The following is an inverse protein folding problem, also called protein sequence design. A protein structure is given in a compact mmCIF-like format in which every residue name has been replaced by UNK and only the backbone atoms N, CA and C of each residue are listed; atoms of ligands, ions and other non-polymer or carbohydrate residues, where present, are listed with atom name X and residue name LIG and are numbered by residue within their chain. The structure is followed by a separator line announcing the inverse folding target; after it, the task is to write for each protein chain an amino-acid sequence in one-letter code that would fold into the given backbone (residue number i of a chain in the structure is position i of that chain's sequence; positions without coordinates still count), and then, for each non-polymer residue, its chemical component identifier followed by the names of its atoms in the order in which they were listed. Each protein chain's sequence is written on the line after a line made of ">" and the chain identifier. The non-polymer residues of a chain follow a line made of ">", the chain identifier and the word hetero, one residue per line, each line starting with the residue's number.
data_IF_850498176493
#
_entry.id   IF_850498176493
#
_cell.length_a   1.000
_cell.length_b   1.000
_cell.length_c   1.000
_cell.angle_alpha   90.00
_cell.angle_beta   90.00
_cell.angle_gamma   90.00
#
_symmetry.space_group_name_H-M   'P 1'
#
loop_
_entity.id
_entity.type
_entity.pdbx_description
1 polymer ?
#
# COMPACT_ATOMS: atom_id res chain seq x y z
N UNK A 1 39.94 39.79 -10.26
CA UNK A 1 38.69 39.03 -11.05
C UNK A 1 39.23 37.89 -10.05
N UNK A 2 37.53 37.74 -9.52
CA UNK A 2 37.49 36.45 -8.45
C UNK A 2 35.50 35.49 -9.49
N UNK A 3 36.21 34.69 -9.85
CA UNK A 3 35.22 34.07 -10.02
C UNK A 3 34.43 33.00 -9.54
N UNK A 4 33.45 33.75 -9.22
CA UNK A 4 32.50 33.30 -8.41
C UNK A 4 31.71 32.03 -8.82
N UNK A 5 31.59 30.97 -7.26
CA UNK A 5 31.84 29.65 -7.62
C UNK A 5 30.42 30.02 -7.65
N UNK A 6 29.99 29.48 -8.71
CA UNK A 6 28.06 29.05 -9.16
C UNK A 6 28.22 27.46 -7.92
N UNK A 7 27.07 28.01 -7.14
CA UNK A 7 26.85 26.69 -5.85
C UNK A 7 26.25 25.73 -6.95
N UNK A 8 26.29 24.52 -6.81
CA UNK A 8 25.87 23.64 -7.80
C UNK A 8 24.58 22.98 -6.92
N UNK A 9 23.48 23.55 -7.19
CA UNK A 9 22.31 23.23 -5.80
C UNK A 9 22.48 21.51 -5.80
N UNK A 10 22.48 21.48 -4.34
CA UNK A 10 22.98 19.45 -4.55
C UNK A 10 21.68 19.04 -4.85
N UNK A 11 22.20 18.24 -6.04
CA UNK A 11 21.05 17.43 -6.97
C UNK A 11 20.24 16.13 -5.64
N UNK A 12 18.81 16.46 -5.10
CA UNK A 12 18.34 15.79 -4.17
C UNK A 12 18.77 14.69 -3.84
N UNK A 13 19.14 13.81 -2.94
CA UNK A 13 19.38 11.87 -3.01
C UNK A 13 18.51 11.25 -3.99
N UNK A 14 19.22 10.29 -4.61
CA UNK A 14 18.55 9.57 -6.31
C UNK A 14 16.92 8.91 -6.02
N UNK A 15 16.68 9.06 -4.19
CA UNK A 15 15.93 8.46 -3.28
C UNK A 15 15.07 9.73 -3.36
N UNK A 16 14.72 10.01 -3.69
CA UNK A 16 13.98 11.80 -3.32
C UNK A 16 13.37 11.92 -4.90
N UNK A 17 14.26 11.71 -5.36
CA UNK A 17 13.73 12.26 -6.91
C UNK A 17 12.85 11.26 -7.62
N UNK A 18 13.02 9.59 -7.23
CA UNK A 18 12.34 8.69 -7.44
C UNK A 18 11.29 8.37 -6.59
N UNK A 19 11.16 9.35 -5.33
CA UNK A 19 9.62 9.45 -4.70
C UNK A 19 8.94 10.44 -5.51
N UNK A 20 9.17 11.40 -5.85
CA UNK A 20 8.80 12.44 -6.82
C UNK A 20 8.69 12.18 -7.77
N UNK A 21 8.94 11.80 -8.60
CA UNK A 21 8.32 10.89 -10.11
C UNK A 21 7.09 9.85 -9.99
N UNK A 22 7.46 9.07 -8.90
CA UNK A 22 6.41 7.81 -8.65
C UNK A 22 5.22 8.95 -7.44
N UNK A 23 5.41 10.11 -6.86
CA UNK A 23 4.03 10.78 -6.72
C UNK A 23 3.16 11.52 -8.47
N UNK A 24 4.09 11.64 -8.70
CA UNK A 24 3.89 12.56 -10.55
C UNK A 24 3.25 11.43 -10.97
N UNK A 25 3.71 10.52 -11.05
CA UNK A 25 3.05 9.04 -11.86
C UNK A 25 1.69 8.60 -11.25
N UNK A 26 1.43 8.82 -10.12
CA UNK A 26 0.43 8.38 -9.30
C UNK A 26 -0.77 9.30 -9.35
N UNK A 27 -0.14 10.78 -9.65
CA UNK A 27 -1.39 11.78 -9.28
C UNK A 27 -1.75 12.01 -10.94
N UNK A 28 -1.17 11.64 -12.33
CA UNK A 28 -1.13 11.23 -13.74
C UNK A 28 -2.21 10.19 -13.48
N UNK A 29 -1.90 8.98 -13.31
CA UNK A 29 -2.59 7.94 -13.19
C UNK A 29 -4.11 7.78 -12.53
N UNK A 30 -4.29 8.63 -11.42
CA UNK A 30 -5.33 8.64 -10.74
C UNK A 30 -6.07 10.44 -11.90
N UNK A 31 -5.32 11.20 -12.11
CA UNK A 31 -6.28 12.11 -13.12
C UNK A 31 -6.80 10.95 -14.74
N UNK A 32 -5.94 10.21 -15.53
CA UNK A 32 -6.37 10.04 -16.42
C UNK A 32 -7.47 8.84 -16.12
N UNK A 33 -7.30 8.46 -15.25
CA UNK A 33 -8.52 7.68 -14.58
C UNK A 33 -10.14 8.11 -14.62
N UNK A 34 -10.06 9.28 -13.91
CA UNK A 34 -11.03 10.02 -13.63
C UNK A 34 -11.58 10.59 -15.20
N UNK A 35 -10.91 11.02 -15.95
CA UNK A 35 -11.52 11.45 -17.33
C UNK A 35 -11.80 10.12 -18.44
N UNK A 36 -11.59 8.55 -18.24
CA UNK A 36 -11.67 7.56 -19.13
C UNK A 36 -13.43 7.20 -18.90
N UNK A 37 -13.60 6.65 -19.94
CA UNK A 37 -14.82 6.36 -20.00
C UNK A 37 -15.44 4.88 -19.68
N UNK A 38 -14.38 4.20 -20.03
CA UNK A 38 -14.49 2.59 -20.10
C UNK A 38 -13.65 2.15 -18.48
N UNK A 39 -15.46 1.95 -17.87
CA UNK A 39 -15.02 1.76 -16.37
C UNK A 39 -13.91 0.42 -16.60
N UNK A 40 -13.47 -0.66 -16.82
CA UNK A 40 -12.68 -1.19 -17.63
C UNK A 40 -10.77 -0.80 -17.31
N UNK A 41 -10.76 -0.46 -18.52
CA UNK A 41 -9.65 0.96 -18.71
C UNK A 41 -9.68 1.62 -17.24
N UNK A 42 -10.38 2.14 -16.58
CA UNK A 42 -10.62 3.63 -15.95
C UNK A 42 -9.74 2.97 -14.32
N UNK A 43 -10.43 1.49 -14.37
CA UNK A 43 -10.21 0.17 -13.02
C UNK A 43 -8.44 0.03 -13.37
N UNK A 44 -8.24 -0.25 -14.58
CA UNK A 44 -6.91 -0.61 -14.71
C UNK A 44 -5.84 0.15 -14.41
N UNK A 45 -6.32 1.60 -14.99
CA UNK A 45 -5.42 2.96 -14.84
C UNK A 45 -4.84 3.22 -13.24
N UNK A 46 -6.38 3.19 -12.48
CA UNK A 46 -6.50 3.33 -11.34
C UNK A 46 -5.13 2.17 -10.32
N UNK A 47 -5.41 1.33 -10.65
CA UNK A 47 -4.24 0.08 -10.47
C UNK A 47 -3.26 0.35 -10.73
N UNK A 48 -2.45 1.41 -11.44
CA UNK A 48 -1.30 2.10 -12.16
C UNK A 48 -0.72 2.96 -11.01
N UNK A 49 -2.00 3.69 -10.77
CA UNK A 49 -1.64 4.46 -9.32
C UNK A 49 -1.39 3.96 -7.82
N UNK A 50 -1.96 2.89 -7.75
CA UNK A 50 -1.76 1.62 -6.60
C UNK A 50 -0.47 1.43 -6.07
N UNK A 51 0.28 1.04 -8.02
CA UNK A 51 1.69 0.92 -7.55
C UNK A 51 2.87 1.87 -7.52
N UNK A 52 2.00 2.95 -8.30
CA UNK A 52 2.74 4.32 -8.13
C UNK A 52 3.08 5.18 -6.76
N UNK A 53 1.83 4.74 -5.71
CA UNK A 53 1.50 5.12 -4.62
C UNK A 53 2.34 3.99 -3.74
N UNK A 54 2.69 2.75 -4.14
CA UNK A 54 3.14 1.71 -3.10
C UNK A 54 4.73 2.18 -3.33
N UNK A 55 5.29 2.29 -4.58
CA UNK A 55 6.69 2.68 -4.99
C UNK A 55 7.08 4.25 -4.13
N UNK A 56 6.55 4.94 -3.86
CA UNK A 56 7.33 5.89 -2.89
C UNK A 56 7.17 5.17 -1.41
N UNK A 57 5.97 4.79 -0.73
CA UNK A 57 6.57 4.15 0.52
C UNK A 57 7.02 3.34 0.88
N UNK A 58 7.48 2.22 -0.60
CA UNK A 58 8.47 1.36 -0.44
C UNK A 58 10.14 2.22 -0.43
N UNK A 59 10.59 2.55 -1.39
CA UNK A 59 11.68 4.13 -1.46
C UNK A 59 11.82 4.54 0.08
N UNK A 60 10.88 4.65 0.72
CA UNK A 60 11.50 5.63 2.14
C UNK A 60 11.82 4.66 3.15
N UNK A 61 10.85 3.02 2.91
CA UNK A 61 11.00 2.11 3.99
C UNK A 61 12.63 1.63 4.00
N UNK A 62 12.83 1.12 2.39
CA UNK A 62 14.45 1.10 2.14
C UNK A 62 15.25 2.23 2.91
N UNK A 63 15.17 3.26 2.72
CA UNK A 63 15.92 4.59 3.08
C UNK A 63 16.31 4.16 4.72
N UNK A 64 15.32 4.03 5.54
CA UNK A 64 14.89 3.52 6.96
C UNK A 64 16.12 1.90 7.15
N UNK A 65 15.75 1.09 6.59
CA UNK A 65 16.58 -0.06 6.57
C UNK A 65 18.06 0.35 5.88
N UNK A 66 18.26 1.12 4.91
CA UNK A 66 19.64 1.39 4.71
C UNK A 66 20.24 2.48 6.12
N UNK A 67 19.71 2.93 7.04
CA UNK A 67 19.87 3.87 8.18
C UNK A 67 20.22 5.11 7.36
N UNK A 68 19.37 5.30 6.15
CA UNK A 68 19.76 6.83 6.17
C UNK A 68 18.32 8.10 6.44
N UNK A 69 17.98 7.79 7.39
CA UNK A 69 16.99 8.17 8.28
C UNK A 69 17.78 8.92 9.34
N UNK A 70 17.42 9.76 10.12
CA UNK A 70 17.67 10.03 10.70
C UNK A 70 17.28 10.24 12.36
N UNK A 71 17.62 9.30 13.56
CA UNK A 71 16.84 8.73 14.50
C UNK A 71 16.41 7.57 14.08
N UNK A 72 16.69 6.80 13.23
CA UNK A 72 16.74 5.28 13.38
C UNK A 72 18.12 4.78 12.48
N UNK A 73 18.81 4.26 13.74
CA UNK A 73 20.04 4.06 14.03
C UNK A 73 20.09 2.78 14.57
N UNK A 74 19.06 1.51 14.82
CA UNK A 74 19.07 0.56 14.91
C UNK A 74 20.21 -0.64 14.53
N UNK A 75 21.24 -0.71 14.97
CA UNK A 75 21.92 -1.85 14.37
C UNK A 75 21.24 -3.05 13.68
N UNK A 76 20.00 -3.41 13.90
CA UNK A 76 19.43 -4.59 12.99
C UNK A 76 18.70 -3.48 12.15
N UNK A 77 18.78 -3.60 10.77
CA UNK A 77 18.13 -2.93 9.50
C UNK A 77 16.62 -3.26 9.37
N UNK A 78 16.26 -4.28 10.18
CA UNK A 78 14.52 -4.68 9.66
C UNK A 78 13.91 -3.88 11.01
N UNK A 79 14.63 -3.83 12.31
CA UNK A 79 13.84 -2.67 13.49
C UNK A 79 13.45 -1.73 12.79
N UNK A 80 15.00 -0.99 11.90
CA UNK A 80 14.62 0.34 11.65
C UNK A 80 13.17 0.61 10.32
N UNK A 81 12.98 -0.16 9.61
CA UNK A 81 11.89 -0.82 9.04
C UNK A 81 11.20 -0.80 9.18
N UNK A 82 10.71 -1.75 10.33
CA UNK A 82 9.31 -1.66 10.68
C UNK A 82 8.93 -0.72 11.60
N UNK A 83 10.15 0.22 12.37
CA UNK A 83 9.26 1.13 13.24
C UNK A 83 9.38 2.53 12.03
N UNK A 84 9.62 2.65 10.97
CA UNK A 84 9.41 3.89 9.89
C UNK A 84 7.92 3.21 9.26
N UNK A 85 7.40 1.65 9.37
CA UNK A 85 6.61 1.62 8.69
C UNK A 85 4.93 1.57 9.86
N UNK A 86 5.58 1.74 10.68
CA UNK A 86 4.26 1.76 11.96
C UNK A 86 3.92 3.58 11.47
N UNK A 87 4.80 3.92 11.73
CA UNK A 87 4.82 5.76 11.37
C UNK A 87 4.10 6.22 10.16
N UNK A 88 4.62 5.50 9.01
CA UNK A 88 4.12 6.01 7.94
C UNK A 88 2.80 5.18 7.81
N UNK A 89 2.77 4.02 8.41
CA UNK A 89 1.06 3.37 8.36
C UNK A 89 0.01 4.63 9.44
N UNK A 90 0.59 5.11 10.33
CA UNK A 90 -0.12 6.03 11.24
C UNK A 90 -0.48 7.26 10.54
N UNK A 91 0.20 7.85 9.66
CA UNK A 91 0.18 9.06 8.51
C UNK A 91 -1.12 8.96 7.78
N UNK A 92 -0.62 7.74 6.67
CA UNK A 92 -1.09 7.44 5.23
C UNK A 92 -2.62 7.29 5.56
N UNK A 93 -3.32 7.65 5.05
CA UNK A 93 -5.14 6.84 5.12
C UNK A 93 -4.89 5.59 4.36
N UNK A 94 -5.65 4.78 3.98
CA UNK A 94 -5.56 3.50 3.77
C UNK A 94 -4.16 2.63 2.73
N UNK A 95 -2.88 3.09 4.02
CA UNK A 95 -1.69 2.58 3.31
C UNK A 95 -2.04 0.81 3.39
N UNK A 96 -2.55 0.18 4.53
CA UNK A 96 -2.34 -1.28 4.33
C UNK A 96 -3.18 -1.77 3.61
N UNK A 97 -4.51 -1.08 3.02
CA UNK A 97 -5.48 -1.86 2.22
C UNK A 97 -4.54 -1.72 0.70
N UNK A 98 -3.76 -0.74 0.20
CA UNK A 98 -3.07 -0.53 -1.13
C UNK A 98 -1.80 -1.38 -1.24
N UNK A 99 -1.45 -1.80 -0.38
CA UNK A 99 -0.55 -2.58 -0.02
C UNK A 99 -1.21 -4.31 -0.20
N UNK A 100 -2.18 -4.08 -0.01
CA UNK A 100 -2.92 -5.26 0.13
C UNK A 100 -3.87 -6.04 -1.72
N UNK A 101 -4.20 -4.65 -2.26
CA UNK A 101 -4.57 -4.39 -3.38
C UNK A 101 -3.45 -4.72 -4.06
N UNK A 102 -2.34 -3.88 -3.80
CA UNK A 102 -0.61 -4.42 -5.18
C UNK A 102 -0.43 -6.11 -4.77
N UNK A 103 -0.26 -6.28 -3.69
CA UNK A 103 0.11 -8.15 -3.68
C UNK A 103 -0.56 -8.42 -3.97
N UNK A 104 -2.33 -8.72 -4.33
CA UNK A 104 -2.98 -9.35 -4.49
C UNK A 104 -2.97 -9.43 -6.29
N UNK A 105 -2.77 -8.16 -7.05
CA UNK A 105 -2.93 -7.86 -8.00
C UNK A 105 -1.73 -8.26 -8.77
N UNK A 106 -0.15 -7.93 -8.15
CA UNK A 106 0.55 -8.47 -8.93
C UNK A 106 1.12 -9.94 -8.70
N UNK A 107 0.23 -10.96 -7.56
CA UNK A 107 0.48 -12.67 -7.28
C UNK A 107 -0.81 -13.20 -7.72
N UNK A 108 -1.25 -12.79 -8.00
CA UNK A 108 -2.84 -13.46 -8.22
C UNK A 108 -3.54 -13.82 -9.21
N UNK A 109 -3.29 -13.24 -10.29
CA UNK A 109 -4.36 -13.11 -11.46
C UNK A 109 -5.16 -11.75 -12.10
N UNK A 110 -4.55 -10.59 -11.06
CA UNK A 110 -5.06 -9.18 -11.66
C UNK A 110 -5.93 -9.06 -10.59
N UNK A 111 -6.10 -7.88 -10.48
CA UNK A 111 -8.44 -7.33 -9.60
C UNK A 111 -9.22 -7.85 -10.97
N UNK A 112 -10.07 -8.02 -10.83
CA UNK A 112 -10.76 -7.86 -11.66
C UNK A 112 -11.55 -6.51 -11.71
N UNK A 113 -12.41 -6.12 -12.88
CA UNK A 113 -13.22 -5.16 -12.85
C UNK A 113 -14.24 -5.27 -11.97
N UNK A 114 -14.93 -4.05 -11.64
CA UNK A 114 -15.90 -4.80 -10.50
C UNK A 114 -17.20 -5.33 -11.51
N UNK A 115 -17.75 -6.20 -10.97
CA UNK A 115 -18.52 -7.02 -11.64
C UNK A 115 -19.99 -6.95 -10.78
N UNK A 116 -20.92 -6.36 -10.61
CA UNK A 116 -21.83 -5.80 -9.67
C UNK A 116 -22.89 -7.17 -9.33
N UNK A 117 -22.84 -8.25 -9.89
CA UNK A 117 -23.24 -9.59 -9.43
C UNK A 117 -22.15 -10.50 -9.21
N UNK A 118 -21.17 -10.23 -8.65
CA UNK A 118 -20.49 -10.81 -7.99
C UNK A 118 -19.47 -10.41 -7.17
N UNK A 119 -19.63 -11.25 -5.53
CA UNK A 119 -18.68 -10.59 -4.64
C UNK A 119 -17.50 -11.63 -4.41
N UNK A 120 -16.11 -10.98 -4.90
CA UNK A 120 -14.86 -11.69 -4.67
C UNK A 120 -14.15 -11.72 -3.21
N UNK A 121 -13.84 -13.07 -2.91
CA UNK A 121 -13.36 -13.35 -1.80
C UNK A 121 -11.33 -13.30 -2.76
N UNK A 122 -10.98 -12.64 -1.86
CA UNK A 122 -9.34 -12.55 -2.42
C UNK A 122 -8.49 -12.76 -1.33
N UNK A 123 -7.76 -13.92 -0.96
CA UNK A 123 -7.30 -14.39 -0.31
C UNK A 123 -5.61 -14.40 -0.40
N UNK A 124 -4.83 -13.28 0.67
CA UNK A 124 -3.45 -12.82 0.07
C UNK A 124 -2.73 -13.60 1.39
N UNK A 125 -1.58 -13.90 0.42
CA UNK A 125 -1.16 -15.36 0.51
C UNK A 125 -0.87 -16.71 1.24
N UNK A 126 -0.02 -17.53 1.27
CA UNK A 126 -0.58 -18.88 1.44
C UNK A 126 -1.18 -18.90 3.02
N UNK A 127 -2.06 -19.22 2.87
CA UNK A 127 -2.77 -20.20 4.20
C UNK A 127 -2.03 -21.33 4.84
N UNK A 128 -1.32 -20.87 5.92
CA UNK A 128 -0.24 -21.29 6.74
C UNK A 128 -1.41 -21.91 8.02
N UNK A 129 -2.14 -22.96 7.56
CA UNK A 129 -2.94 -24.07 8.00
C UNK A 129 -1.66 -24.79 9.37
N UNK A 130 -1.64 -24.32 10.50
CA UNK A 130 -1.17 -25.36 11.22
C UNK A 130 -1.90 -25.92 12.26
N UNK A 131 -2.33 -26.90 12.05
CA UNK A 131 -3.59 -28.29 12.57
C UNK A 131 -2.48 -28.89 13.05
N UNK A 132 -2.18 -29.07 14.90
CA UNK A 132 -1.76 -30.04 15.10
C UNK A 132 -2.97 -31.26 15.35
N UNK A 133 -3.90 -31.16 15.95
CA UNK A 133 -5.14 -31.78 15.93
C UNK A 133 -6.37 -31.31 15.91
N UNK A 134 -7.09 -30.96 14.38
CA UNK A 134 -8.46 -30.29 14.42
C UNK A 134 -8.62 -29.85 12.94
N UNK A 135 -10.06 -28.94 12.76
CA UNK A 135 -10.48 -29.11 11.86
C UNK A 135 -10.34 -27.59 11.69
N UNK A 136 -9.86 -26.85 10.23
CA UNK A 136 -10.22 -25.12 10.25
C UNK A 136 -10.89 -25.23 9.44
N UNK A 137 -12.43 -24.42 9.34
CA UNK A 137 -13.07 -23.63 7.70
C UNK A 137 -12.97 -22.61 8.12
N UNK A 138 -13.03 -21.66 6.98
CA UNK A 138 -13.06 -20.62 6.21
C UNK A 138 -15.14 -20.20 6.08
N UNK A 139 -15.45 -19.54 7.00
CA UNK A 139 -16.66 -19.07 6.56
C UNK A 139 -16.68 -17.54 6.54
N UNK A 140 -17.16 -16.97 4.83
CA UNK A 140 -17.25 -15.70 4.70
C UNK A 140 -18.87 -15.46 5.03
N UNK A 141 -18.93 -14.35 5.78
CA UNK A 141 -19.99 -13.51 6.70
C UNK A 141 -20.48 -12.44 5.98
N UNK A 142 -21.62 -11.73 6.39
CA UNK A 142 -21.98 -10.51 6.06
C UNK A 142 -21.03 -9.35 7.08
N UNK A 143 -20.27 -10.16 7.84
CA UNK A 143 -19.09 -9.05 8.86
C UNK A 143 -17.61 -9.82 8.40
N UNK A 144 -17.59 -9.86 7.29
CA UNK A 144 -16.24 -10.65 6.94
C UNK A 144 -15.85 -12.19 7.30
N UNK A 145 -14.49 -12.16 6.62
CA UNK A 145 -14.12 -13.90 6.79
C UNK A 145 -13.81 -14.19 8.19
N UNK A 146 -14.21 -15.17 8.28
CA UNK A 146 -14.38 -15.74 10.07
C UNK A 146 -13.62 -16.84 9.62
N UNK A 147 -12.61 -17.27 11.11
CA UNK A 147 -11.79 -18.69 10.99
C UNK A 147 -12.60 -19.60 11.39
N UNK A 148 -13.55 -20.54 11.61
CA UNK A 148 -13.78 -21.49 12.50
C UNK A 148 -12.81 -22.88 12.79
N UNK A 149 -12.41 -22.85 13.77
CA UNK A 149 -11.92 -23.59 14.12
C UNK A 149 -12.41 -24.70 14.89
N UNK A 150 -11.64 -25.99 15.34
CA UNK A 150 -11.89 -26.71 16.39
C UNK A 150 -10.71 -27.45 16.92
N UNK A 151 -10.57 -27.14 18.03
CA UNK A 151 -9.30 -28.45 19.03
C UNK A 151 -8.11 -26.55 19.00
N UNK A 152 -7.02 -27.36 19.03
CA UNK A 152 -5.52 -26.48 19.03
C UNK A 152 -5.54 -26.08 17.50
N UNK A 153 -6.05 -25.51 16.87
CA UNK A 153 -5.60 -24.96 15.45
C UNK A 153 -5.02 -23.40 15.60
N UNK A 154 -4.20 -23.66 15.76
CA UNK A 154 -3.87 -21.51 15.17
C UNK A 154 -3.85 -21.30 13.71
N UNK A 155 -4.63 -21.01 13.35
CA UNK A 155 -4.67 -20.22 11.86
C UNK A 155 -3.75 -18.60 11.80
N UNK A 156 -2.82 -18.42 10.70
CA UNK A 156 -2.71 -17.19 10.97
C UNK A 156 -3.02 -16.79 9.16
N UNK A 157 -4.05 -16.14 9.20
CA UNK A 157 -4.45 -15.91 7.86
C UNK A 157 -3.68 -14.79 8.21
N UNK A 158 -2.84 -14.82 6.68
CA UNK A 158 -2.82 -13.02 5.57
C UNK A 158 -4.55 -12.21 5.40
N UNK A 159 -4.90 -11.37 6.32
CA UNK A 159 -6.17 -10.96 6.11
C UNK A 159 -6.77 -10.87 4.28
N UNK A 160 -7.74 -11.05 4.39
CA UNK A 160 -8.18 -11.83 2.88
C UNK A 160 -8.38 -10.28 2.28
N UNK A 161 -8.24 -9.77 0.63
CA UNK A 161 -8.60 -8.63 0.23
C UNK A 161 -10.23 -8.98 0.15
N UNK A 162 -11.15 -8.17 0.63
CA UNK A 162 -12.39 -8.69 0.07
C UNK A 162 -12.76 -7.51 -0.52
N UNK A 163 -13.73 -7.83 -1.63
CA UNK A 163 -14.36 -7.05 -3.07
C UNK A 163 -15.57 -7.29 -3.21
N UNK A 164 -16.47 -6.03 -3.12
CA UNK A 164 -17.93 -6.48 -2.98
C UNK A 164 -18.13 -5.47 -3.83
N UNK A 165 -18.81 -5.79 -5.22
CA UNK A 165 -19.81 -4.45 -5.97
C UNK A 165 -18.48 -3.35 -6.56
N UNK A 166 -17.30 -3.90 -6.89
CA UNK A 166 -15.99 -3.13 -7.04
C UNK A 166 -15.77 -2.43 -6.27
N UNK A 167 -16.03 -2.48 -4.64
CA UNK A 167 -15.39 -1.64 -3.45
C UNK A 167 -14.26 -2.68 -2.59
N UNK A 168 -13.60 -2.07 -1.97
CA UNK A 168 -12.43 -2.70 -1.53
C UNK A 168 -13.05 -2.73 0.48
N UNK A 169 -12.75 -3.82 1.28
CA UNK A 169 -12.95 -3.93 2.73
C UNK A 169 -11.81 -3.20 3.12
N UNK A 170 -11.87 -2.04 3.89
CA UNK A 170 -11.07 -1.33 4.72
C UNK A 170 -11.29 -1.94 6.21
N UNK A 171 -10.33 -2.65 6.84
CA UNK A 171 -10.28 -3.58 8.15
C UNK A 171 -10.37 -2.04 9.02
N UNK A 172 -9.02 -0.75 8.49
CA UNK A 172 -9.12 -0.19 9.93
C UNK A 172 -10.72 1.11 9.90
N UNK A 173 -11.90 0.75 8.91
CA UNK A 173 -12.88 1.73 9.29
C UNK A 173 -14.11 0.45 9.23
N UNK A 174 -14.16 -0.71 9.04
CA UNK A 174 -14.54 -1.77 8.79
C UNK A 174 -15.71 -1.52 7.95
N UNK A 175 -15.89 -0.50 6.57
CA UNK A 175 -16.11 -0.56 5.57
C UNK A 175 -16.20 -0.95 4.37
N UNK A 176 -16.48 -0.97 3.44
CA UNK A 176 -16.14 -0.79 2.01
C UNK A 176 -16.15 0.37 1.43
N UNK A 177 -14.84 0.80 0.02
CA UNK A 177 -14.61 1.69 -0.15
C UNK A 177 -14.28 1.73 -1.37
N UNK A 178 -14.57 2.69 -2.34
CA UNK A 178 -14.18 2.23 -3.71
C UNK A 178 -12.81 2.87 -3.94
N UNK A 179 -11.89 2.65 -4.93
CA UNK A 179 -10.86 2.28 -5.40
C UNK A 179 -10.11 4.10 -5.51
N UNK A 180 -10.46 4.92 -6.49
CA UNK A 180 -10.68 6.51 -6.13
C UNK A 180 -10.49 7.04 -5.17
N UNK A 181 -12.00 7.12 -4.08
CA UNK A 181 -11.79 7.49 -2.72
C UNK A 181 -10.20 7.57 -1.84
N UNK A 182 -10.04 6.20 -1.87
CA UNK A 182 -8.80 5.46 -1.11
C UNK A 182 -7.37 6.50 -1.72
N UNK A 183 -7.51 6.43 -3.10
CA UNK A 183 -6.54 7.43 -4.26
C UNK A 183 -6.75 8.58 -3.79
N UNK A 184 -7.49 9.08 -3.55
CA UNK A 184 -7.79 10.52 -3.46
C UNK A 184 -7.17 10.88 -1.66
N UNK A 185 -7.54 9.90 -0.80
CA UNK A 185 -7.19 10.21 0.58
C UNK A 185 -5.56 10.37 0.77
N UNK A 186 -5.43 8.97 0.21
CA UNK A 186 -4.06 8.68 0.07
C UNK A 186 -3.03 10.13 -0.59
N UNK A 187 -3.35 10.42 -1.88
CA UNK A 187 -2.56 11.45 -2.60
C UNK A 187 -2.37 12.95 -2.19
N UNK A 188 -4.01 12.97 -1.46
CA UNK A 188 -3.60 14.20 -0.41
C UNK A 188 -3.04 14.06 1.09
N UNK A 189 -2.53 13.11 1.07
CA UNK A 189 -1.58 13.11 2.44
C UNK A 189 -0.46 13.20 2.13
N UNK A 190 0.10 12.50 1.09
CA UNK A 190 1.75 11.77 0.67
C UNK A 190 2.59 13.62 0.66
N UNK A 191 1.92 13.81 -0.05
CA UNK A 191 3.02 14.92 0.01
C UNK A 191 3.41 15.77 1.13
N UNK A 192 2.91 15.96 2.73
CA UNK A 192 3.10 16.06 3.49
C UNK A 192 4.26 15.29 4.19
N UNK A 193 3.74 13.89 4.06
CA UNK A 193 4.52 12.57 4.43
C UNK A 193 6.06 12.76 4.08
N UNK A 194 6.23 13.29 2.66
CA UNK A 194 7.61 13.27 1.54
C UNK A 194 8.00 14.79 1.85
N UNK A 195 7.52 15.72 2.39
CA UNK A 195 8.08 16.90 3.12
C UNK A 195 8.74 16.57 4.55
N UNK A 196 8.21 15.58 5.63
CA UNK A 196 8.57 15.04 6.86
C UNK A 196 9.58 14.47 6.86
N UNK A 197 9.61 13.32 5.63
CA UNK A 197 10.73 12.73 4.89
C UNK A 197 12.09 13.44 4.71
N UNK A 198 11.78 14.13 3.81
CA UNK A 198 12.90 15.14 3.28
C UNK A 198 13.86 15.77 4.67
N UNK A 199 13.50 16.25 5.79
CA UNK A 199 13.90 16.69 6.65
C UNK A 199 14.86 15.47 7.68
N UNK A 200 14.53 14.67 7.18
CA UNK A 200 15.00 13.08 8.13
C UNK A 200 15.90 12.51 7.46
N UNK A 201 15.97 12.90 5.80
CA UNK A 201 16.87 11.96 5.27
C UNK A 201 18.45 12.59 5.48
N UNK A 202 19.68 12.06 6.03
CA UNK A 202 21.03 12.16 5.99
C UNK A 202 21.53 13.40 4.71
#
# INVERSE_FOLDING_TARGET
>A
MQCSNGGVMPFGSPRLRGIREHLERAQLFFALAGNEKDPKVSHRILLGAVYSCRAITELMLEAAEKQEVKNLQNPDPKLNRKAFESDVTSKLPYYLLLERIRIHDFHRFGILPPDPNFTQVMFGGPMKLKTQKGVAALAVTDQGPQVLTSGNSKVELQRPLLIRDGEFFDDSSSKYVNLGDVLNAFLARVPDVIVEFEKRIA
#
